data_IF_149002955490
#
_entry.id   IF_149002955490
#
_cell.length_a   1.000
_cell.length_b   1.000
_cell.length_c   1.000
_cell.angle_alpha   90.00
_cell.angle_beta   90.00
_cell.angle_gamma   90.00
#
_symmetry.space_group_name_H-M   'P 1'
#
loop_
_entity.id
_entity.type
_entity.pdbx_description
1 polymer ?
#
# COMPACT_ATOMS: atom_id res chain seq x y z
N UNK A 1 -38.79 33.86 -54.79
CA UNK A 1 -37.97 33.95 -53.66
C UNK A 1 -37.80 32.80 -52.62
N UNK A 2 -36.79 31.60 -52.46
CA UNK A 2 -36.96 30.72 -51.80
C UNK A 2 -35.86 30.97 -50.59
N UNK A 3 -35.65 30.79 -49.63
CA UNK A 3 -35.17 31.49 -48.42
C UNK A 3 -34.63 29.58 -47.83
N UNK A 4 -33.10 29.79 -48.26
CA UNK A 4 -32.60 28.37 -47.82
C UNK A 4 -32.39 29.08 -46.05
N UNK A 5 -32.88 28.19 -44.73
CA UNK A 5 -32.59 28.19 -43.86
C UNK A 5 -31.04 26.91 -43.61
N UNK A 6 -29.79 27.63 -43.33
CA UNK A 6 -28.72 26.94 -42.74
C UNK A 6 -29.03 26.84 -41.47
N UNK A 7 -29.23 24.90 -41.43
CA UNK A 7 -28.91 24.47 -40.26
C UNK A 7 -27.53 24.84 -39.96
N UNK A 8 -26.57 25.25 -39.11
CA UNK A 8 -25.57 24.98 -38.64
C UNK A 8 -25.57 24.26 -37.27
N UNK A 9 -25.21 22.42 -37.64
CA UNK A 9 -25.15 21.20 -36.49
C UNK A 9 -23.89 21.48 -35.47
N UNK A 10 -24.07 22.31 -34.86
CA UNK A 10 -22.66 22.25 -34.08
C UNK A 10 -22.39 20.99 -33.00
N UNK A 11 -21.59 20.11 -33.40
CA UNK A 11 -20.93 18.85 -32.79
C UNK A 11 -20.51 19.46 -31.94
N UNK A 12 -21.03 18.99 -30.44
CA UNK A 12 -20.33 19.20 -29.19
C UNK A 12 -19.71 17.70 -29.08
N UNK A 13 -17.75 18.41 -29.78
CA UNK A 13 -17.06 17.08 -29.41
C UNK A 13 -16.93 16.43 -27.71
N UNK A 14 -17.73 16.29 -27.07
CA UNK A 14 -17.44 15.33 -25.66
C UNK A 14 -15.96 15.07 -25.82
N UNK A 15 -15.31 15.61 -25.39
CA UNK A 15 -13.43 14.93 -25.09
C UNK A 15 -14.03 14.32 -23.57
N UNK A 16 -13.99 13.12 -23.55
CA UNK A 16 -14.09 12.45 -22.66
C UNK A 16 -12.46 12.38 -22.26
N UNK A 17 -12.56 13.38 -21.08
CA UNK A 17 -11.09 12.91 -20.68
C UNK A 17 -10.83 11.28 -20.20
N UNK A 18 -9.87 10.67 -20.17
CA UNK A 18 -9.56 9.19 -19.49
C UNK A 18 -9.17 9.37 -18.44
N UNK A 19 -10.57 9.07 -17.19
CA UNK A 19 -10.37 9.04 -15.93
C UNK A 19 -9.01 7.71 -16.09
N UNK A 20 -7.76 8.08 -15.71
CA UNK A 20 -7.06 7.22 -15.27
C UNK A 20 -7.67 6.95 -13.99
N UNK A 21 -7.92 5.32 -14.78
CA UNK A 21 -7.95 4.66 -13.12
C UNK A 21 -6.69 4.60 -12.62
N UNK A 22 -7.16 4.74 -11.58
CA UNK A 22 -5.53 4.45 -10.51
C UNK A 22 -5.17 3.23 -10.33
N UNK A 23 -4.03 3.26 -11.46
CA UNK A 23 -3.93 2.01 -11.71
C UNK A 23 -2.81 1.61 -10.29
N UNK A 24 -2.64 2.00 -8.84
CA UNK A 24 -1.83 2.35 -8.17
C UNK A 24 -2.83 1.25 -6.62
N UNK A 25 -3.81 0.43 -7.16
CA UNK A 25 -4.35 0.20 -6.15
C UNK A 25 -3.34 -1.31 -6.02
N UNK A 26 -2.52 -0.77 -5.52
CA UNK A 26 -1.72 -2.09 -4.63
C UNK A 26 -2.36 -2.95 -3.65
N UNK A 27 -2.40 -4.41 -3.55
CA UNK A 27 -3.06 -4.75 -2.80
C UNK A 27 -2.49 -5.41 -1.80
N UNK A 28 -3.24 -6.30 -0.61
CA UNK A 28 -2.70 -6.72 0.43
C UNK A 28 -2.20 -8.22 -0.47
N UNK A 29 -0.70 -8.35 0.23
CA UNK A 29 0.07 -9.67 -0.12
C UNK A 29 -0.50 -11.00 1.06
N UNK A 30 -0.49 -12.02 0.14
CA UNK A 30 -0.69 -13.53 1.38
C UNK A 30 0.30 -13.97 1.46
N UNK A 31 0.50 -14.47 3.06
CA UNK A 31 1.62 -14.98 3.40
C UNK A 31 2.26 -16.48 2.34
N UNK A 32 3.03 -17.10 2.35
CA UNK A 32 2.89 -18.26 1.31
C UNK A 32 2.74 -18.93 2.72
N UNK A 33 2.46 -19.98 1.70
CA UNK A 33 1.77 -21.42 3.04
C UNK A 33 3.08 -22.62 3.24
N UNK A 34 3.46 -22.08 4.79
CA UNK A 34 4.96 -22.85 5.10
C UNK A 34 3.91 -24.48 5.46
N UNK A 35 5.06 -25.17 4.86
CA UNK A 35 4.47 -26.99 5.24
C UNK A 35 5.89 -26.84 7.18
N UNK A 36 4.93 -27.41 8.01
CA UNK A 36 5.73 -27.35 8.94
C UNK A 36 5.53 -26.29 9.85
N UNK A 37 5.11 -25.75 9.97
CA UNK A 37 4.63 -24.49 10.54
C UNK A 37 4.43 -24.84 11.87
N UNK A 38 5.06 -23.70 12.94
CA UNK A 38 5.16 -23.46 14.44
C UNK A 38 3.05 -23.45 14.43
N UNK A 39 2.84 -23.61 15.94
CA UNK A 39 1.73 -23.06 16.40
C UNK A 39 1.33 -21.15 15.79
N UNK A 40 2.87 -19.98 16.56
CA UNK A 40 2.46 -19.16 16.07
C UNK A 40 2.63 -18.26 14.23
N UNK A 41 2.54 -19.35 13.77
CA UNK A 41 3.04 -19.05 12.09
C UNK A 41 1.42 -19.08 11.57
N UNK A 42 0.56 -20.02 12.72
CA UNK A 42 -0.67 -20.03 12.26
C UNK A 42 -1.48 -18.95 12.59
N UNK A 43 -0.83 -18.02 13.63
CA UNK A 43 -1.14 -16.92 14.68
C UNK A 43 -1.01 -15.79 13.82
N UNK A 44 0.05 -16.02 12.84
CA UNK A 44 0.32 -14.70 12.34
C UNK A 44 -0.40 -14.55 10.93
N UNK A 45 -0.27 -16.20 10.18
CA UNK A 45 -1.13 -16.16 8.94
C UNK A 45 -2.61 -15.83 8.89
N UNK A 46 -3.09 -16.24 10.34
CA UNK A 46 -4.96 -15.96 10.44
C UNK A 46 -5.17 -14.55 10.38
N UNK A 47 -4.25 -13.79 11.20
CA UNK A 47 -4.13 -12.27 11.10
C UNK A 47 -4.10 -11.78 10.08
N UNK A 48 -3.13 -11.79 9.44
CA UNK A 48 -2.65 -11.62 7.74
C UNK A 48 -4.12 -12.25 6.85
N UNK A 49 -4.59 -12.94 7.14
CA UNK A 49 -5.93 -13.11 6.46
C UNK A 49 -6.58 -12.39 6.92
N UNK A 50 -7.34 -11.92 7.87
CA UNK A 50 -8.35 -11.19 8.20
C UNK A 50 -8.02 -9.77 8.41
N UNK A 51 -7.15 -9.14 8.10
CA UNK A 51 -6.98 -7.95 7.84
C UNK A 51 -6.55 -7.94 6.15
N UNK A 52 -6.58 -8.71 5.45
CA UNK A 52 -6.54 -8.95 3.71
C UNK A 52 -8.22 -8.61 3.78
N UNK A 53 -8.95 -9.50 4.27
CA UNK A 53 -10.67 -9.90 4.02
C UNK A 53 -11.01 -7.96 4.34
N UNK A 54 -10.53 -7.13 5.48
CA UNK A 54 -11.21 -6.30 5.99
C UNK A 54 -10.66 -5.11 4.93
N UNK A 55 -9.23 -5.29 4.21
CA UNK A 55 -9.13 -4.55 3.73
C UNK A 55 -9.83 -4.34 2.12
N UNK A 56 -9.92 -5.54 1.76
CA UNK A 56 -11.13 -5.57 0.58
C UNK A 56 -12.15 -5.32 1.03
N UNK A 57 -12.85 -5.35 1.70
CA UNK A 57 -14.09 -4.59 2.07
C UNK A 57 -14.16 -3.35 2.56
N UNK A 58 -13.06 -2.60 2.39
CA UNK A 58 -12.78 -0.99 2.91
C UNK A 58 -12.90 -0.79 4.10
N UNK A 59 -12.72 -1.85 5.07
CA UNK A 59 -12.65 -1.77 6.51
C UNK A 59 -11.53 -1.66 7.09
N UNK A 60 -10.64 -0.30 6.48
CA UNK A 60 -9.71 0.04 7.05
C UNK A 60 -8.57 -0.15 8.63
N UNK A 61 -9.78 0.41 9.11
CA UNK A 61 -9.13 0.33 10.46
C UNK A 61 -9.07 -0.58 11.18
N UNK A 62 -10.23 -2.07 11.05
CA UNK A 62 -10.19 -3.13 11.10
C UNK A 62 -9.48 -4.16 10.45
N UNK A 63 -8.73 -3.82 9.38
CA UNK A 63 -7.79 -4.00 8.60
C UNK A 63 -6.17 -3.47 9.29
N UNK A 64 -6.48 -2.44 9.56
CA UNK A 64 -4.87 -1.98 10.79
C UNK A 64 -5.02 -2.96 11.62
N UNK A 65 -5.82 -3.28 12.92
CA UNK A 65 -5.77 -3.59 13.57
C UNK A 65 -5.14 -5.43 13.68
N UNK A 66 -5.43 -5.94 12.52
CA UNK A 66 -5.44 -7.04 12.10
C UNK A 66 -4.02 -7.39 11.83
N UNK A 67 -3.22 -6.29 10.95
CA UNK A 67 -1.97 -6.31 10.35
C UNK A 67 -0.76 -5.77 11.35
N UNK A 68 -1.65 -4.90 12.38
CA UNK A 68 -0.56 -4.69 13.58
C UNK A 68 -0.50 -5.90 14.75
N UNK A 69 -1.52 -6.75 14.83
CA UNK A 69 -1.24 -7.83 15.55
C UNK A 69 -0.23 -8.94 14.93
N UNK A 70 -0.56 -9.28 13.48
CA UNK A 70 0.20 -9.85 12.84
C UNK A 70 1.77 -9.59 12.14
N UNK A 71 1.97 -8.19 12.36
CA UNK A 71 3.34 -7.59 12.46
C UNK A 71 4.26 -7.34 14.10
N UNK A 72 3.38 -7.43 14.97
CA UNK A 72 3.77 -7.27 16.49
C UNK A 72 4.47 -9.26 16.50
N UNK A 73 3.26 -10.10 16.04
CA UNK A 73 3.77 -11.66 16.39
C UNK A 73 4.97 -11.85 15.71
N UNK A 74 5.03 -11.66 14.27
CA UNK A 74 6.53 -11.92 13.25
C UNK A 74 7.44 -11.05 13.81
N UNK A 75 6.89 -10.12 14.29
CA UNK A 75 8.82 -9.41 14.85
C UNK A 75 9.12 -9.92 15.78
N UNK A 76 8.25 -10.30 17.07
CA UNK A 76 8.04 -11.12 18.39
C UNK A 76 8.96 -12.50 17.84
N UNK A 77 8.68 -13.24 16.91
CA UNK A 77 8.82 -14.78 16.60
C UNK A 77 10.00 -14.42 15.31
N UNK A 78 10.74 -13.48 15.07
CA UNK A 78 11.63 -13.25 13.80
C UNK A 78 10.87 -13.68 12.91
N UNK A 79 9.69 -13.67 12.39
CA UNK A 79 8.97 -14.84 11.34
C UNK A 79 9.53 -14.33 9.85
N UNK A 80 9.60 -14.99 9.23
CA UNK A 80 10.03 -14.75 7.82
C UNK A 80 9.05 -13.91 6.97
N UNK A 81 7.65 -13.84 7.38
CA UNK A 81 6.66 -13.03 7.19
C UNK A 81 6.51 -11.52 7.60
N UNK A 82 7.32 -11.10 8.07
CA UNK A 82 8.16 -9.85 8.63
C UNK A 82 7.43 -8.55 7.64
N UNK A 83 8.24 -9.26 6.10
CA UNK A 83 8.09 -8.32 5.19
C UNK A 83 6.76 -7.63 4.78
N UNK A 84 6.03 -9.10 4.62
CA UNK A 84 4.28 -8.75 3.98
C UNK A 84 3.97 -8.54 4.65
N UNK A 85 3.65 -8.29 6.01
CA UNK A 85 2.64 -7.92 7.15
C UNK A 85 3.27 -6.62 7.69
N UNK A 86 4.23 -6.35 7.25
CA UNK A 86 4.20 -5.06 7.44
C UNK A 86 4.22 -3.86 6.24
N UNK A 87 4.41 -4.83 5.05
CA UNK A 87 4.03 -3.93 3.47
C UNK A 87 2.51 -4.15 3.91
N UNK A 88 1.54 -4.91 3.95
CA UNK A 88 0.31 -4.43 3.91
C UNK A 88 -0.03 -3.79 5.23
N UNK A 89 0.55 -3.39 6.41
CA UNK A 89 0.29 -2.07 6.85
C UNK A 89 0.42 -1.27 6.50
N UNK A 90 1.45 -0.89 6.12
CA UNK A 90 1.84 0.47 4.91
C UNK A 90 0.58 0.70 3.99
N UNK A 91 0.13 -0.45 3.22
CA UNK A 91 -0.77 0.17 2.34
C UNK A 91 -2.33 0.27 3.27
N UNK A 92 -2.52 -0.23 4.61
CA UNK A 92 -3.82 -0.13 5.39
C UNK A 92 -3.70 1.31 5.94
N UNK A 93 -2.28 2.11 6.23
CA UNK A 93 -2.38 3.38 6.97
C UNK A 93 -1.89 4.68 5.80
N UNK A 94 -1.47 3.79 4.65
CA UNK A 94 -2.11 4.82 3.60
C UNK A 94 -3.35 5.33 3.26
N UNK A 95 -4.73 4.06 3.55
CA UNK A 95 -5.77 4.44 3.04
C UNK A 95 -6.36 5.07 4.38
N UNK A 96 -5.50 4.99 5.62
CA UNK A 96 -6.30 5.61 6.51
C UNK A 96 -5.82 6.91 6.45
N UNK A 97 -4.49 7.61 5.48
CA UNK A 97 -4.23 8.98 5.46
C UNK A 97 -3.36 8.96 6.67
N UNK A 98 -2.68 8.17 7.52
CA UNK A 98 -1.75 7.73 8.30
C UNK A 98 -0.43 8.18 7.86
N UNK A 99 0.15 8.75 6.97
CA UNK A 99 1.23 8.47 6.47
C UNK A 99 2.73 8.37 6.67
N UNK A 100 2.75 9.40 8.17
CA UNK A 100 3.99 8.90 8.52
C UNK A 100 4.04 7.38 9.23
N UNK A 101 2.69 6.62 9.66
CA UNK A 101 2.95 5.71 10.17
C UNK A 101 2.76 4.57 8.98
N UNK A 102 3.05 4.79 8.09
CA UNK A 102 2.80 3.95 6.46
C UNK A 102 4.52 4.45 6.35
N UNK A 103 4.90 5.26 6.30
CA UNK A 103 6.61 5.05 6.11
C UNK A 103 7.09 4.43 6.72
N UNK A 104 6.82 4.29 8.25
CA UNK A 104 7.70 3.37 8.92
C UNK A 104 7.30 2.01 8.74
N UNK A 105 5.97 1.88 8.23
CA UNK A 105 5.60 -0.33 7.93
C UNK A 105 6.28 -0.07 6.54
N UNK A 106 6.82 0.40 5.44
CA UNK A 106 7.07 0.40 4.43
C UNK A 106 8.51 0.35 4.59
N UNK A 107 8.96 0.99 5.59
CA UNK A 107 10.56 0.88 5.56
C UNK A 107 11.01 -0.35 6.35
N UNK A 108 10.11 -0.88 7.29
CA UNK A 108 10.45 -2.64 7.35
C UNK A 108 10.46 -3.37 6.42
N UNK A 109 8.93 -3.38 5.86
CA UNK A 109 8.74 -4.13 4.93
C UNK A 109 9.45 -4.18 3.89
N UNK A 110 10.36 -2.80 2.93
CA UNK A 110 11.55 -2.92 2.42
C UNK A 110 12.79 -3.77 3.53
N UNK A 111 13.12 -3.73 4.46
CA UNK A 111 14.59 -4.19 5.31
C UNK A 111 13.84 -5.93 5.29
N UNK A 112 13.01 -6.08 5.07
CA UNK A 112 12.52 -7.54 5.53
C UNK A 112 12.05 -8.16 4.20
N UNK A 113 11.77 -7.69 3.08
CA UNK A 113 11.36 -8.00 1.91
C UNK A 113 11.95 -9.36 1.34
N UNK A 114 12.92 -9.68 2.00
CA UNK A 114 14.11 -11.26 1.34
C UNK A 114 13.52 -11.51 -0.26
N UNK A 115 13.70 -10.39 -1.07
CA UNK A 115 13.79 -10.47 -2.67
C UNK A 115 12.35 -10.22 -3.20
N UNK A 116 11.14 -10.03 -2.32
CA UNK A 116 9.62 -10.21 -2.87
C UNK A 116 9.78 -8.99 -3.45
N UNK A 117 9.51 -9.48 -5.10
CA UNK A 117 9.20 -8.66 -6.24
C UNK A 117 7.96 -7.24 -5.90
N UNK A 118 7.22 -7.78 -5.31
CA UNK A 118 5.61 -6.95 -4.98
C UNK A 118 6.16 -6.44 -4.10
N UNK A 119 6.73 -6.72 -3.13
CA UNK A 119 7.25 -5.29 -2.19
C UNK A 119 8.43 -4.18 -2.70
N UNK A 120 9.10 -4.93 -3.38
CA UNK A 120 10.25 -4.39 -3.92
C UNK A 120 10.37 -3.37 -5.38
N UNK A 121 9.28 -3.54 -5.74
CA UNK A 121 8.59 -2.89 -6.75
C UNK A 121 7.90 -2.01 -6.77
N UNK A 122 6.92 -2.13 -5.70
CA UNK A 122 5.84 -0.85 -4.98
C UNK A 122 6.15 0.10 -5.30
N UNK A 123 5.47 0.72 -6.16
CA UNK A 123 5.12 2.60 -6.58
C UNK A 123 5.06 3.17 -5.08
N UNK A 124 4.14 2.42 -3.83
CA UNK A 124 3.35 3.19 -3.32
C UNK A 124 4.21 3.37 -1.74
N UNK A 125 5.49 2.50 -2.11
CA UNK A 125 6.20 2.34 -0.96
C UNK A 125 7.32 3.08 -1.41
N UNK A 126 7.83 3.21 -2.56
CA UNK A 126 8.95 3.85 -3.11
C UNK A 126 8.47 5.29 -2.98
N UNK A 127 7.19 5.75 -3.16
CA UNK A 127 6.66 6.96 -3.23
C UNK A 127 6.79 7.91 -1.49
N UNK A 128 6.41 6.66 -0.72
CA UNK A 128 6.54 7.28 1.11
C UNK A 128 7.82 6.87 1.33
N UNK A 129 9.01 6.49 0.81
CA UNK A 129 10.41 6.46 1.14
C UNK A 129 10.94 7.77 0.58
N UNK A 130 10.33 8.79 -0.33
CA UNK A 130 10.60 10.29 -0.46
C UNK A 130 9.87 11.16 0.28
N UNK A 131 9.32 10.73 1.75
CA UNK A 131 9.02 11.78 2.26
C UNK A 131 7.28 11.85 1.88
N UNK A 132 6.92 11.27 0.85
CA UNK A 132 5.14 11.52 0.95
C UNK A 132 5.07 12.92 0.74
N UNK A 133 5.87 13.31 -0.31
CA UNK A 133 5.35 14.39 -0.97
C UNK A 133 4.64 14.37 -2.49
N UNK A 134 3.34 14.74 -2.43
CA UNK A 134 2.59 14.03 -3.73
C UNK A 134 3.14 15.46 -4.99
N UNK A 135 3.24 16.73 -4.36
CA UNK A 135 3.94 17.46 -5.30
C UNK A 135 5.06 17.49 -5.82
N UNK A 136 6.27 16.52 -5.14
CA UNK A 136 7.80 16.25 -5.99
C UNK A 136 7.41 14.82 -5.84
N UNK A 137 8.87 15.17 -7.69
CA UNK A 137 9.24 13.87 -7.85
C UNK A 137 10.20 12.98 -6.70
N UNK A 138 10.33 11.26 -6.54
CA UNK A 138 11.43 11.00 -5.49
C UNK A 138 12.36 11.61 -5.60
N UNK A 139 12.97 12.24 -7.23
CA UNK A 139 14.40 12.17 -7.38
C UNK A 139 14.93 13.66 -6.97
N UNK A 140 13.90 14.46 -6.31
CA UNK A 140 13.92 16.04 -5.77
C UNK A 140 13.95 16.06 -4.60
N UNK A 141 12.84 15.29 -4.06
CA UNK A 141 12.96 15.05 -2.68
C UNK A 141 14.12 13.65 -1.47
N UNK A 142 15.15 14.35 -1.06
CA UNK A 142 15.89 13.09 -0.89
C UNK A 142 15.53 12.78 0.54
N UNK A 143 15.53 11.56 0.45
CA UNK A 143 15.15 10.79 1.66
C UNK A 143 15.22 11.31 2.74
N UNK A 144 13.61 11.86 3.61
CA UNK A 144 13.76 12.46 4.69
C UNK A 144 14.74 11.68 5.57
N UNK A 145 15.71 12.28 6.36
CA UNK A 145 16.61 11.08 7.14
C UNK A 145 15.75 10.75 8.12
N UNK A 146 15.09 9.31 8.35
CA UNK A 146 14.39 9.24 10.17
C UNK A 146 15.32 9.06 10.95
N UNK A 147 15.29 9.97 11.88
CA UNK A 147 16.37 9.29 12.57
C UNK A 147 15.68 8.47 13.68
N UNK A 148 15.86 7.33 13.74
CA UNK A 148 15.99 5.94 14.16
C UNK A 148 16.68 6.15 15.49
N UNK A 149 15.83 7.05 16.37
CA UNK A 149 16.18 7.35 17.96
C UNK A 149 16.42 5.75 18.13
N UNK A 150 17.52 5.19 18.69
CA UNK A 150 18.10 4.42 19.25
C UNK A 150 17.40 3.44 20.19
N UNK A 151 17.39 2.10 19.15
CA UNK A 151 17.53 0.79 19.99
C UNK A 151 18.76 0.98 20.99
N UNK A 152 19.02 1.55 22.48
CA UNK A 152 19.70 0.77 23.08
C UNK A 152 19.27 -0.55 23.86
#
# INVERSE_FOLDING_TARGET
MKRLISYMVTIFFLTSVPIQADTDLETPIKLPKTEGSKNFDLEITLANKNGINHFKSKSFSEAQKYFMKAQSLAKQFRDPGLGIVSFNLGLTLHKLDLHESAVKAFLIAKRYARGNSSILGSKLLHFHECGFNPSMPCDENPPARMHIEGSD
#
